data_IF_768098180412
#
_entry.id   IF_768098180412
#
_cell.length_a   1.000
_cell.length_b   1.000
_cell.length_c   1.000
_cell.angle_alpha   90.00
_cell.angle_beta   90.00
_cell.angle_gamma   90.00
#
_symmetry.space_group_name_H-M   'P 1'
#
loop_
_entity.id
_entity.type
_entity.pdbx_description
1 polymer ?
#
# COMPACT_ATOMS: atom_id res chain seq x y z
N UNK A 1 -15.84 -5.65 -18.07
CA UNK A 1 -15.41 -4.18 -18.70
C UNK A 1 -13.62 -4.37 -18.07
N UNK A 2 -12.88 -3.23 -19.49
CA UNK A 2 -11.27 -3.81 -19.11
C UNK A 2 -11.29 -2.63 -18.16
N UNK A 3 -10.52 -3.10 -17.20
CA UNK A 3 -10.46 -2.66 -15.85
C UNK A 3 -8.98 -1.70 -16.03
N UNK A 4 -8.66 -0.50 -16.03
CA UNK A 4 -7.21 0.50 -15.64
C UNK A 4 -6.72 0.33 -14.31
N UNK A 5 -5.42 -0.57 -14.50
CA UNK A 5 -4.53 -0.66 -13.44
C UNK A 5 -3.50 0.25 -13.43
N UNK A 6 -3.31 1.20 -12.49
CA UNK A 6 -2.47 2.30 -12.84
C UNK A 6 -1.25 1.91 -11.06
N UNK A 7 -0.44 1.69 -11.42
CA UNK A 7 0.46 1.72 -10.46
C UNK A 7 1.74 3.48 -9.96
N UNK A 8 1.64 3.19 -8.56
CA UNK A 8 2.54 4.97 -8.01
C UNK A 8 3.21 4.08 -7.59
N UNK A 9 4.57 4.60 -7.59
CA UNK A 9 5.56 3.96 -7.07
C UNK A 9 6.23 5.21 -5.94
N UNK A 10 7.42 5.11 -5.05
CA UNK A 10 8.43 6.11 -4.81
C UNK A 10 9.43 5.97 -5.51
N UNK A 11 10.32 7.38 -5.93
CA UNK A 11 11.48 7.76 -6.64
C UNK A 11 12.25 8.20 -5.78
N UNK A 12 12.26 8.04 -4.19
CA UNK A 12 13.22 8.10 -3.11
C UNK A 12 12.60 7.04 -1.90
N UNK A 13 13.62 6.74 -1.11
CA UNK A 13 13.58 5.90 0.37
C UNK A 13 12.38 6.00 1.02
N UNK A 14 12.32 7.64 1.18
CA UNK A 14 11.37 7.71 2.26
C UNK A 14 10.42 8.99 1.67
N UNK A 15 8.89 9.12 2.13
CA UNK A 15 8.06 9.62 1.91
C UNK A 15 7.83 10.51 0.54
N UNK A 16 8.54 9.80 -0.15
CA UNK A 16 8.13 10.02 -1.73
C UNK A 16 6.72 11.24 -1.93
N UNK A 17 5.67 11.00 -1.41
CA UNK A 17 4.64 11.72 -1.82
C UNK A 17 3.83 10.52 -2.06
N UNK A 18 3.86 9.21 -2.25
CA UNK A 18 2.88 8.25 -3.37
C UNK A 18 1.38 8.60 -2.19
N UNK A 19 0.92 8.57 -1.32
CA UNK A 19 -0.29 8.67 -0.57
C UNK A 19 -1.28 9.57 -1.39
N UNK A 20 0.08 11.05 -1.23
CA UNK A 20 -0.97 12.18 -1.69
C UNK A 20 -1.17 11.68 -3.35
N UNK A 21 -0.07 11.83 -4.33
CA UNK A 21 -0.37 11.56 -5.52
C UNK A 21 -1.33 10.22 -5.77
N UNK A 22 -1.28 9.57 -5.31
CA UNK A 22 -2.39 8.22 -5.32
C UNK A 22 -3.74 9.06 -5.08
N UNK A 23 -3.98 9.59 -3.98
CA UNK A 23 -5.34 10.52 -3.43
C UNK A 23 -5.53 11.44 -4.69
N UNK A 24 -4.80 12.15 -5.37
CA UNK A 24 -4.69 13.15 -6.46
C UNK A 24 -5.47 12.18 -7.51
N UNK A 25 -4.82 10.97 -7.87
CA UNK A 25 -5.35 10.37 -9.25
C UNK A 25 -6.78 9.51 -8.94
N UNK A 26 -7.11 9.11 -7.87
CA UNK A 26 -8.61 8.58 -7.39
C UNK A 26 -9.43 9.84 -7.83
N UNK A 27 -9.00 11.35 -6.73
CA UNK A 27 -9.53 12.43 -7.48
C UNK A 27 -10.33 13.08 -8.56
N UNK A 28 -9.12 12.89 -9.42
CA UNK A 28 -8.96 12.94 -10.97
C UNK A 28 -9.71 12.17 -11.83
N UNK A 29 -9.93 10.53 -11.09
CA UNK A 29 -10.43 9.79 -12.00
C UNK A 29 -12.23 9.75 -11.53
N UNK A 30 -12.68 9.76 -10.49
CA UNK A 30 -14.12 10.17 -10.11
C UNK A 30 -14.16 11.70 -10.92
N UNK A 31 -13.78 12.58 -10.95
CA UNK A 31 -14.12 13.93 -11.50
C UNK A 31 -14.50 13.67 -13.13
N UNK A 32 -13.39 13.00 -13.47
CA UNK A 32 -13.89 12.13 -15.04
C UNK A 32 -14.95 11.58 -15.49
N UNK A 33 -15.69 10.93 -13.81
CA UNK A 33 -16.98 10.11 -13.88
C UNK A 33 -16.60 8.35 -13.91
N UNK A 34 -15.25 8.05 -13.72
CA UNK A 34 -15.16 6.71 -13.42
C UNK A 34 -15.02 6.38 -12.15
N UNK A 35 -15.03 4.84 -11.62
CA UNK A 35 -15.17 4.43 -10.30
C UNK A 35 -13.86 3.92 -9.93
N UNK A 36 -12.68 4.90 -9.31
CA UNK A 36 -11.53 3.97 -9.20
C UNK A 36 -11.42 3.67 -7.17
N UNK A 37 -10.56 3.05 -7.26
CA UNK A 37 -10.49 2.00 -5.78
C UNK A 37 -9.07 2.53 -5.85
N UNK A 38 -8.62 2.56 -4.14
CA UNK A 38 -7.22 2.69 -3.89
C UNK A 38 -7.14 1.38 -3.72
N UNK A 39 -5.94 0.83 -3.79
CA UNK A 39 -5.37 -0.68 -3.68
C UNK A 39 -3.83 -0.86 -2.86
N UNK A 40 -3.07 -0.87 -1.61
CA UNK A 40 -2.20 -0.82 -1.16
C UNK A 40 -1.90 -2.35 -0.45
N UNK A 41 -1.65 -3.02 -1.08
CA UNK A 41 -1.54 -4.45 -1.23
C UNK A 41 -0.40 -4.56 0.09
N UNK A 42 0.23 -4.23 0.42
CA UNK A 42 1.32 -4.31 1.52
C UNK A 42 1.52 -2.54 2.67
N UNK A 43 2.03 -2.26 3.78
CA UNK A 43 1.84 -1.66 4.71
C UNK A 43 2.75 -1.96 5.68
N UNK A 44 3.17 -0.76 6.67
CA UNK A 44 3.88 -0.99 7.45
C UNK A 44 3.88 0.26 8.77
N UNK A 45 3.40 -0.32 9.87
CA UNK A 45 3.51 1.42 11.24
C UNK A 45 4.40 0.58 12.12
N UNK A 46 5.29 1.51 12.26
CA UNK A 46 6.05 1.67 13.63
C UNK A 46 4.98 2.10 14.97
N UNK A 47 5.33 1.34 15.99
CA UNK A 47 4.13 1.41 17.05
C UNK A 47 4.24 3.05 17.90
N UNK A 48 5.79 3.30 17.94
CA UNK A 48 5.98 4.56 18.33
C UNK A 48 5.53 5.89 17.75
N UNK A 49 6.27 5.87 16.39
CA UNK A 49 5.98 7.19 15.40
C UNK A 49 4.87 7.01 15.26
N UNK A 50 4.01 5.81 14.69
CA UNK A 50 2.59 6.26 14.22
C UNK A 50 1.63 5.63 15.36
N UNK A 51 1.98 5.88 16.82
CA UNK A 51 1.21 4.87 17.66
C UNK A 51 -0.42 5.63 17.47
N UNK A 52 -0.51 7.36 17.38
CA UNK A 52 -2.10 7.87 17.26
C UNK A 52 -3.02 6.37 16.63
N UNK A 53 -2.57 6.42 14.85
CA UNK A 53 -3.36 5.64 14.03
C UNK A 53 -3.38 4.14 14.65
N UNK A 54 -2.28 3.96 15.10
CA UNK A 54 -2.06 2.31 15.91
C UNK A 54 -3.37 2.14 16.82
N UNK A 55 -3.70 3.19 17.94
CA UNK A 55 -3.92 2.93 19.33
C UNK A 55 -5.73 2.97 18.68
N UNK A 56 -5.75 3.59 17.31
CA UNK A 56 -7.08 4.36 16.82
C UNK A 56 -7.55 2.81 16.62
N UNK A 57 -7.18 2.15 15.73
CA UNK A 57 -7.70 1.05 14.76
C UNK A 57 -7.45 -0.10 16.45
N UNK A 58 -6.55 -0.68 16.60
CA UNK A 58 -5.92 -1.06 18.12
C UNK A 58 -7.50 -0.88 19.19
N UNK A 59 -8.08 0.34 19.11
CA UNK A 59 -8.85 0.32 20.32
C UNK A 59 -10.77 -0.22 19.50
N UNK A 60 -10.46 -0.45 18.56
CA UNK A 60 -11.86 -1.04 17.60
C UNK A 60 -10.97 -2.89 17.42
N UNK A 61 -10.25 -3.32 17.63
CA UNK A 61 -10.05 -4.54 17.54
C UNK A 61 -9.43 -4.83 16.22
N UNK A 62 -8.98 -3.92 15.43
CA UNK A 62 -8.64 -4.20 14.30
C UNK A 62 -6.82 -3.50 14.27
N UNK A 63 -6.73 -3.39 12.70
CA UNK A 63 -4.92 -2.84 12.72
C UNK A 63 -4.61 -2.82 11.01
N UNK A 64 -4.92 -0.98 10.89
CA UNK A 64 -4.50 -0.64 9.83
C UNK A 64 -3.85 1.16 10.11
N UNK A 65 -2.73 1.32 8.92
CA UNK A 65 -2.76 2.57 8.65
C UNK A 65 -3.14 3.46 8.44
N UNK A 66 -2.52 5.25 8.25
CA UNK A 66 -2.90 6.14 8.11
C UNK A 66 -3.21 6.14 6.57
N UNK A 67 -2.16 5.50 5.87
CA UNK A 67 -2.61 5.45 4.68
C UNK A 67 -3.76 4.76 3.98
N UNK A 68 -4.18 3.43 4.56
CA UNK A 68 -5.28 2.66 4.24
C UNK A 68 -6.40 3.54 4.77
N UNK A 69 -6.56 4.02 5.80
CA UNK A 69 -7.59 5.47 5.77
C UNK A 69 -7.54 6.09 5.06
N UNK A 70 -6.65 7.07 4.49
CA UNK A 70 -6.93 7.76 3.50
C UNK A 70 -7.51 7.32 2.10
N UNK A 71 -7.09 6.62 1.75
CA UNK A 71 -7.07 5.68 0.77
C UNK A 71 -8.33 5.00 0.79
N UNK A 72 -9.12 4.70 1.19
CA UNK A 72 -9.66 3.98 1.40
C UNK A 72 -10.98 5.28 1.60
N UNK A 73 -11.22 5.98 2.20
CA UNK A 73 -12.25 7.42 2.23
C UNK A 73 -11.78 8.19 1.04
N UNK A 74 -10.98 8.49 0.22
CA UNK A 74 -10.61 8.45 -1.04
C UNK A 74 -11.22 7.98 -1.97
N UNK A 75 -11.16 6.70 -1.47
CA UNK A 75 -12.00 5.73 -2.95
C UNK A 75 -13.87 5.84 -3.01
N UNK A 76 -14.20 6.59 -2.08
CA UNK A 76 -15.95 6.37 -1.72
C UNK A 76 -16.02 5.01 -1.42
N UNK A 77 -15.63 4.11 -0.87
CA UNK A 77 -15.54 2.48 -1.22
C UNK A 77 -16.33 2.30 0.27
N UNK A 78 -17.10 0.93 0.50
CA UNK A 78 -17.87 0.51 1.26
C UNK A 78 -17.12 -0.31 1.95
N UNK A 79 -15.75 -1.00 1.15
CA UNK A 79 -15.01 -1.54 1.51
C UNK A 79 -13.95 -1.55 3.02
N UNK A 80 -13.33 -2.10 3.47
CA UNK A 80 -12.70 -2.08 5.04
C UNK A 80 -11.20 -1.61 4.39
N UNK A 81 -10.52 -0.93 5.09
CA UNK A 81 -9.42 -0.55 5.63
C UNK A 81 -8.47 -2.05 5.05
N UNK A 82 -9.19 -3.06 5.91
CA UNK A 82 -7.96 -4.28 5.80
C UNK A 82 -8.48 -5.13 3.76
N UNK A 83 -9.07 -4.54 3.33
CA UNK A 83 -9.20 -4.65 2.22
C UNK A 83 -8.24 -3.90 0.93
N UNK A 84 -8.34 -2.51 0.98
CA UNK A 84 -7.30 -1.65 0.98
C UNK A 84 -6.04 -2.00 1.00
N UNK A 85 -5.68 -2.26 2.41
CA UNK A 85 -4.29 -3.15 2.63
C UNK A 85 -4.59 -4.22 3.19
N UNK A 86 -4.45 -4.95 2.72
CA UNK A 86 -4.78 -6.65 3.13
C UNK A 86 -3.02 -6.98 3.80
N UNK A 87 -2.09 -6.70 4.44
CA UNK A 87 -0.81 -6.85 4.82
C UNK A 87 -0.43 -6.05 5.31
N UNK A 88 -0.67 -5.80 6.48
CA UNK A 88 -0.09 -4.64 7.19
C UNK A 88 0.60 -5.50 8.32
N UNK A 89 1.78 -4.74 8.77
CA UNK A 89 3.27 -5.00 9.65
C UNK A 89 2.60 -3.74 10.52
N UNK A 90 3.15 -4.39 12.02
CA UNK A 90 3.59 -3.82 12.87
C UNK A 90 4.72 -4.42 13.05
N UNK A 91 5.73 -3.05 13.78
CA UNK A 91 7.22 -2.70 14.30
C UNK A 91 7.29 -2.09 15.11
N UNK A 92 8.50 -2.21 15.88
CA UNK A 92 8.91 -0.98 16.86
C UNK A 92 10.18 -0.87 16.31
N UNK A 93 10.71 -0.05 17.09
CA UNK A 93 11.96 0.50 17.24
C UNK A 93 12.82 1.22 18.15
N UNK A 94 13.66 0.52 18.74
CA UNK A 94 14.70 0.69 20.29
C UNK A 94 14.28 -0.89 21.41
N UNK A 95 12.78 -0.91 21.32
CA UNK A 95 12.55 -1.98 22.31
C UNK A 95 12.46 -3.63 21.38
N UNK A 96 13.01 -4.41 22.10
CA UNK A 96 12.87 -5.75 21.50
C UNK A 96 11.41 -6.00 21.25
N UNK A 97 10.46 -7.08 20.93
CA UNK A 97 10.89 -7.22 19.16
C UNK A 97 11.16 -6.54 18.59
N UNK A 98 11.89 -5.94 17.53
CA UNK A 98 11.77 -5.17 16.08
C UNK A 98 10.39 -5.35 15.32
N UNK A 99 10.49 -6.54 15.28
CA UNK A 99 8.67 -7.24 14.55
C UNK A 99 8.10 -7.26 15.39
N UNK A 100 6.57 -6.99 15.76
CA UNK A 100 5.65 -6.92 16.47
C UNK A 100 4.56 -8.45 15.82
N UNK A 101 3.92 -8.22 14.87
CA UNK A 101 3.16 -8.96 14.09
C UNK A 101 2.83 -8.04 12.39
N UNK A 102 2.45 -9.49 12.11
CA UNK A 102 1.73 -9.16 10.82
C UNK A 102 0.36 -9.31 10.96
N UNK A 103 -0.69 -8.61 10.53
CA UNK A 103 -1.81 -9.01 10.31
C UNK A 103 -2.38 -8.86 8.74
N UNK A 104 -3.15 -9.90 8.08
CA UNK A 104 -3.44 -10.40 7.10
C UNK A 104 -4.96 -10.59 7.22
N UNK A 105 -5.93 -9.86 5.47
CA UNK A 105 -6.68 -10.37 5.38
C UNK A 105 -6.89 -10.66 4.71
N UNK A 106 -7.87 -11.93 4.84
CA UNK A 106 -8.10 -12.96 3.20
C UNK A 106 -9.36 -13.67 3.64
N UNK A 107 -10.45 -13.97 2.80
CA UNK A 107 -11.13 -14.29 2.56
C UNK A 107 -12.37 -13.80 3.21
N UNK A 108 -12.65 -12.85 4.12
CA UNK A 108 -13.52 -12.20 5.17
C UNK A 108 -12.86 -12.15 6.35
N UNK A 109 -11.63 -13.43 5.98
CA UNK A 109 -11.04 -13.13 8.42
C UNK A 109 -10.00 -12.26 8.17
N UNK A 110 -9.69 -12.19 9.50
CA UNK A 110 -8.57 -11.87 10.30
C UNK A 110 -7.52 -12.62 10.46
N UNK A 111 -6.56 -12.74 9.93
CA UNK A 111 -5.24 -13.51 10.56
C UNK A 111 -4.03 -13.07 11.01
N UNK A 112 -3.59 -13.05 12.25
CA UNK A 112 -2.53 -12.66 12.80
C UNK A 112 -1.15 -13.58 12.73
N UNK A 113 0.14 -13.43 12.37
CA UNK A 113 1.16 -13.63 12.73
C UNK A 113 1.81 -12.71 13.48
N UNK A 114 1.96 -13.71 14.70
CA UNK A 114 2.77 -12.86 16.03
C UNK A 114 4.34 -13.39 16.20
N UNK A 115 5.12 -12.18 16.74
CA UNK A 115 6.45 -12.78 17.18
C UNK A 115 6.53 -12.02 18.52
N UNK A 116 6.75 -12.69 19.75
CA UNK A 116 6.59 -12.75 21.29
C UNK A 116 5.49 -11.25 21.49
N UNK A 117 4.53 -11.05 20.92
CA UNK A 117 3.52 -10.34 21.47
C UNK A 117 3.29 -10.48 22.78
N UNK A 118 3.42 -11.36 23.45
CA UNK A 118 2.85 -11.79 24.92
C UNK A 118 3.61 -10.32 26.05
N UNK A 119 5.25 -10.35 25.56
CA UNK A 119 6.05 -9.35 26.20
C UNK A 119 5.68 -7.83 26.09
N UNK A 120 5.58 -7.43 25.06
CA UNK A 120 5.06 -6.19 24.28
C UNK A 120 3.96 -5.91 25.07
N UNK A 121 2.70 -6.82 24.48
CA UNK A 121 1.11 -6.80 25.27
C UNK A 121 0.93 -6.41 27.07
N UNK A 122 2.24 -7.12 28.03
CA UNK A 122 2.50 -6.33 29.12
C UNK A 122 2.58 -5.08 29.11
N UNK A 123 3.70 -4.81 28.70
CA UNK A 123 4.39 -3.59 28.44
C UNK A 123 3.46 -2.39 28.53
N UNK A 124 2.23 -2.22 27.36
CA UNK A 124 1.71 -1.70 26.98
C UNK A 124 0.22 -2.04 27.35
N UNK A 125 0.06 -2.89 28.75
CA UNK A 125 -1.39 -3.09 29.41
C UNK A 125 -2.26 -3.72 28.91
N UNK A 126 -2.28 -4.51 28.18
CA UNK A 126 -3.42 -5.06 26.87
C UNK A 126 -3.70 -4.36 25.79
N UNK A 127 -2.99 -3.84 25.06
CA UNK A 127 -3.19 -3.01 23.85
C UNK A 127 -3.41 -3.42 22.78
N UNK A 128 -3.44 -4.45 22.98
CA UNK A 128 -3.47 -5.96 21.79
C UNK A 128 -4.72 -6.65 22.09
N UNK A 129 -5.36 -6.92 23.51
CA UNK A 129 -6.51 -7.64 23.39
C UNK A 129 -7.63 -7.61 22.76
N UNK A 130 -7.78 -6.66 22.36
CA UNK A 130 -9.45 -6.98 21.23
C UNK A 130 -9.11 -7.31 20.14
N UNK A 131 -6.96 -6.85 19.59
CA UNK A 131 -7.47 -7.48 18.33
C UNK A 131 -7.24 -9.24 18.32
N UNK A 132 -6.69 -9.43 19.28
CA UNK A 132 -6.34 -11.14 19.54
C UNK A 132 -7.81 -11.33 19.80
N UNK A 133 -8.43 -10.60 20.12
CA UNK A 133 -9.87 -11.59 20.61
C UNK A 133 -11.13 -11.44 18.94
N UNK A 134 -10.58 -10.71 18.33
CA UNK A 134 -11.32 -10.30 17.08
C UNK A 134 -10.77 -11.16 16.01
N UNK A 135 -9.68 -11.89 16.30
CA UNK A 135 -8.70 -12.46 15.15
C UNK A 135 -9.60 -13.82 14.75
N UNK A 136 -10.05 -14.05 13.39
CA UNK A 136 -10.26 -15.24 13.10
C UNK A 136 -9.30 -16.60 13.63
N UNK A 137 -7.86 -16.43 12.94
CA UNK A 137 -6.42 -17.12 13.33
C UNK A 137 -5.61 -16.34 14.03
N UNK A 138 -5.03 -17.24 14.64
CA UNK A 138 -3.58 -16.70 14.81
C UNK A 138 -2.77 -17.63 15.19
N UNK A 139 -1.14 -17.17 14.80
CA UNK A 139 -0.55 -17.55 14.52
C UNK A 139 0.96 -17.57 14.71
N UNK A 140 1.22 -18.03 16.22
CA UNK A 140 2.84 -17.97 16.57
C UNK A 140 3.94 -18.10 15.54
N UNK A 141 4.79 -17.58 15.94
CA UNK A 141 6.16 -17.92 14.97
C UNK A 141 7.73 -17.63 16.04
N UNK A 142 8.33 -18.84 15.53
CA UNK A 142 9.27 -19.03 16.68
C UNK A 142 10.80 -19.03 15.80
N UNK A 143 10.56 -19.75 14.36
CA UNK A 143 11.22 -19.80 13.47
C UNK A 143 11.66 -18.61 12.39
N UNK A 144 12.55 -19.22 11.70
CA UNK A 144 12.90 -18.48 10.33
C UNK A 144 12.51 -19.28 9.12
N UNK A 145 12.25 -20.49 9.17
CA UNK A 145 11.46 -21.61 8.32
C UNK A 145 9.82 -21.18 8.05
N UNK A 146 9.22 -19.82 8.11
CA UNK A 146 8.19 -19.68 8.00
C UNK A 146 8.45 -19.06 6.77
N UNK A 147 9.05 -18.46 6.19
CA UNK A 147 9.20 -17.23 5.16
C UNK A 147 8.28 -17.79 4.37
N UNK A 148 8.64 -19.43 3.29
CA UNK A 148 7.98 -19.34 2.76
C UNK A 148 6.02 -20.05 2.86
N UNK A 149 5.86 -20.34 3.76
CA UNK A 149 4.41 -20.37 4.35
C UNK A 149 4.15 -19.05 4.59
N UNK A 150 4.32 -17.70 4.82
CA UNK A 150 3.93 -16.57 5.26
C UNK A 150 3.81 -16.01 3.98
N UNK A 151 4.43 -16.11 3.05
CA UNK A 151 4.56 -15.38 1.57
C UNK A 151 3.33 -16.23 1.17
N UNK A 152 2.53 -17.04 0.91
CA UNK A 152 1.02 -17.56 0.80
C UNK A 152 -0.05 -17.08 1.16
N UNK A 153 0.24 -16.66 3.08
CA UNK A 153 -0.87 -16.15 3.23
C UNK A 153 -0.56 -14.33 2.74
N UNK A 154 0.60 -14.09 2.25
CA UNK A 154 0.47 -12.39 1.33
C UNK A 154 -0.11 -12.27 0.28
N UNK A 155 0.68 -13.84 -0.68
CA UNK A 155 -0.26 -13.82 -1.72
C UNK A 155 -1.44 -13.81 -1.77
N UNK A 156 -2.06 -14.83 -1.27
CA UNK A 156 -3.78 -14.74 -0.71
C UNK A 156 -4.58 -13.86 -0.60
N UNK A 157 -4.15 -12.95 0.61
CA UNK A 157 -4.76 -11.37 1.07
C UNK A 157 -4.83 -10.84 -0.11
N UNK A 158 -3.73 -10.60 -0.84
CA UNK A 158 -3.52 -9.70 -1.58
C UNK A 158 -3.88 -9.92 -3.01
N UNK A 159 -4.21 -11.25 -3.19
CA UNK A 159 -5.42 -11.86 -5.07
C UNK A 159 -6.75 -11.29 -4.17
N UNK A 160 -6.99 -11.80 -2.88
CA UNK A 160 -8.41 -12.13 -2.52
C UNK A 160 -8.81 -10.34 -2.82
N UNK A 161 -8.10 -9.33 -1.93
CA UNK A 161 -8.50 -8.22 -1.94
C UNK A 161 -8.53 -7.25 -3.43
N UNK A 162 -7.80 -7.51 -4.02
CA UNK A 162 -7.34 -7.40 -5.75
C UNK A 162 -8.55 -7.52 -6.11
N UNK A 163 -9.51 -8.28 -6.27
CA UNK A 163 -10.56 -9.39 -6.89
C UNK A 163 -11.77 -8.87 -6.53
N UNK A 164 -11.63 -8.50 -5.26
CA UNK A 164 -12.57 -8.10 -4.41
C UNK A 164 -13.30 -6.42 -4.37
N UNK A 165 -11.55 -5.56 -4.74
CA UNK A 165 -11.76 -4.03 -5.36
C UNK A 165 -12.23 -4.36 -6.70
N UNK A 166 -11.86 -5.24 -7.23
CA UNK A 166 -12.01 -5.18 -9.17
C UNK A 166 -13.60 -5.43 -9.85
N UNK A 167 -13.89 -6.16 -8.65
CA UNK A 167 -15.52 -6.32 -8.80
C UNK A 167 -16.48 -5.01 -9.36
N UNK A 168 -16.53 -3.89 -8.64
CA UNK A 168 -17.51 -2.88 -8.73
C UNK A 168 -16.31 -1.32 -8.86
N UNK A 169 -14.84 -1.88 -9.44
CA UNK A 169 -14.81 -0.33 -10.03
C UNK A 169 -13.54 -0.24 -11.12
N UNK A 170 -13.50 0.41 -11.83
CA UNK A 170 -13.43 0.47 -13.35
C UNK A 170 -12.22 0.66 -13.12
N UNK A 171 -11.24 0.99 -11.93
CA UNK A 171 -9.86 1.58 -12.18
C UNK A 171 -9.36 1.51 -10.46
N UNK A 172 -8.22 0.17 -11.08
CA UNK A 172 -7.48 0.13 -9.36
C UNK A 172 -6.17 1.21 -9.43
N UNK A 173 -6.05 1.71 -8.49
CA UNK A 173 -4.79 2.68 -8.08
C UNK A 173 -4.26 2.36 -7.20
N UNK A 174 -2.97 1.24 -7.51
CA UNK A 174 -2.23 0.42 -6.48
C UNK A 174 -1.21 1.49 -6.19
N UNK A 175 -0.95 1.17 -5.20
CA UNK A 175 0.26 2.79 -4.20
C UNK A 175 1.20 1.32 -3.57
N UNK A 176 2.22 1.30 -3.99
CA UNK A 176 3.17 0.60 -3.52
C UNK A 176 3.62 1.17 -1.98
N UNK A 177 4.77 -0.05 -1.96
CA UNK A 177 5.25 -0.22 -0.14
C UNK A 177 6.31 0.16 -0.43
N UNK A 178 7.00 1.43 0.54
CA UNK A 178 8.38 1.84 0.65
C UNK A 178 8.93 2.03 -0.67
N UNK A 179 9.87 1.67 -0.73
CA UNK A 179 10.52 1.52 -2.65
C UNK A 179 10.40 0.23 -3.32
N UNK A 180 9.58 -0.67 -3.39
CA UNK A 180 8.98 -1.65 -4.05
C UNK A 180 8.69 -1.41 -5.20
N UNK A 181 9.45 -1.61 -6.46
CA UNK A 181 8.92 -1.77 -7.66
C UNK A 181 7.78 -1.81 -8.45
N UNK A 182 7.58 -3.24 -7.71
CA UNK A 182 6.36 -4.13 -8.37
C UNK A 182 5.68 -4.55 -6.83
N UNK A 183 4.57 -4.37 -6.35
CA UNK A 183 4.12 -4.81 -5.07
C UNK A 183 3.94 -6.14 -4.91
N UNK A 184 3.43 -7.16 -6.42
CA UNK A 184 3.34 -8.69 -6.48
C UNK A 184 3.76 -8.89 -7.70
N UNK A 185 4.07 -10.46 -8.37
CA UNK A 185 4.16 -10.92 -9.22
C UNK A 185 3.29 -10.36 -10.51
N UNK A 186 2.49 -10.69 -10.32
CA UNK A 186 1.25 -10.99 -10.87
C UNK A 186 0.20 -9.26 -11.36
N UNK A 187 0.77 -8.56 -10.68
CA UNK A 187 0.67 -7.41 -11.04
C UNK A 187 1.21 -6.79 -12.45
N UNK A 188 -0.20 -6.30 -13.10
CA UNK A 188 0.13 -5.88 -14.64
C UNK A 188 -0.62 -4.43 -14.65
N UNK A 189 0.19 -3.36 -14.64
CA UNK A 189 -0.17 -2.00 -14.30
C UNK A 189 -0.28 -1.61 -16.46
N UNK A 190 -1.39 -0.59 -16.11
CA UNK A 190 -1.38 -0.07 -17.71
C UNK A 190 -0.70 1.51 -18.04
N UNK A 191 -0.70 1.61 -16.77
CA UNK A 191 0.53 3.37 -16.28
C UNK A 191 0.83 2.96 -14.89
N UNK A 192 2.61 4.27 -14.89
CA UNK A 192 3.13 3.30 -14.10
C UNK A 192 3.64 5.20 -13.77
N UNK A 193 3.14 5.23 -12.33
CA UNK A 193 3.34 7.11 -11.74
C UNK A 193 4.69 6.85 -10.72
N UNK A 194 5.74 7.40 -11.20
CA UNK A 194 6.81 7.34 -10.38
C UNK A 194 6.61 8.92 -9.02
N UNK A 195 7.29 9.16 -8.09
CA UNK A 195 6.90 10.47 -7.66
C UNK A 195 8.00 10.41 -6.44
N UNK A 196 8.61 11.53 -6.35
CA UNK A 196 9.24 12.23 -5.53
C UNK A 196 9.24 13.98 -5.39
N UNK A 197 9.74 14.35 -4.12
CA UNK A 197 9.87 15.52 -4.40
C UNK A 197 10.30 16.19 -5.67
N UNK A 198 9.17 17.36 -5.81
CA UNK A 198 10.16 18.63 -6.86
C UNK A 198 9.57 17.48 -8.44
N UNK A 199 9.14 16.31 -8.39
CA UNK A 199 8.73 15.40 -9.71
C UNK A 199 7.74 14.30 -9.34
N UNK A 200 6.79 14.45 -10.86
CA UNK A 200 5.99 13.11 -11.00
C UNK A 200 6.48 12.61 -12.64
N UNK A 201 6.81 11.59 -12.50
CA UNK A 201 7.46 11.19 -13.77
C UNK A 201 6.67 9.81 -14.04
N UNK A 202 6.56 9.80 -15.12
CA UNK A 202 5.11 8.72 -15.95
C UNK A 202 7.05 7.72 -16.50
N UNK A 203 6.28 6.49 -16.39
CA UNK A 203 7.22 5.12 -16.93
C UNK A 203 5.83 4.57 -18.36
N UNK A 204 6.40 3.49 -19.23
CA UNK A 204 5.72 3.08 -20.06
C UNK A 204 5.65 1.64 -19.28
N UNK A 205 4.29 1.13 -19.33
CA UNK A 205 4.73 -0.18 -18.06
C UNK A 205 4.77 -1.40 -18.42
N UNK A 206 5.03 -1.58 -19.87
CA UNK A 206 5.30 -2.96 -20.55
C UNK A 206 6.91 -2.49 -20.57
N UNK A 207 7.83 -1.62 -20.50
CA UNK A 207 8.82 -1.49 -20.64
C UNK A 207 9.16 -1.37 -18.72
N UNK A 208 8.42 -1.03 -17.86
CA UNK A 208 8.90 -0.92 -16.56
C UNK A 208 8.70 -2.55 -15.99
N UNK A 209 7.86 -3.13 -16.28
CA UNK A 209 7.66 -4.50 -16.07
C UNK A 209 8.45 -5.46 -16.77
N UNK A 210 9.00 -5.22 -17.30
CA UNK A 210 10.37 -6.15 -18.18
C UNK A 210 12.14 -5.62 -17.58
N UNK A 211 11.48 -4.38 -17.22
CA UNK A 211 13.27 -4.56 -16.48
C UNK A 211 12.44 -4.47 -15.12
N UNK A 212 11.96 -4.57 -14.38
CA UNK A 212 11.66 -5.58 -12.84
C UNK A 212 11.92 -7.11 -13.31
N UNK A 213 11.24 -7.72 -14.60
CA UNK A 213 11.76 -8.71 -14.59
C UNK A 213 13.17 -9.50 -14.85
N UNK A 214 13.67 -8.73 -15.71
CA UNK A 214 15.73 -8.35 -15.67
C UNK A 214 15.93 -8.68 -14.68
N UNK A 215 15.18 -7.43 -13.87
CA UNK A 215 16.31 -7.94 -12.18
C UNK A 215 16.01 -8.83 -11.54
N UNK A 216 16.84 -9.99 -11.12
CA UNK A 216 16.33 -10.38 -10.47
C UNK A 216 16.77 -10.51 -9.15
N UNK A 217 16.45 -11.28 -8.22
CA UNK A 217 16.68 -11.09 -6.55
C UNK A 217 15.11 -11.29 -5.72
N UNK A 218 15.02 -10.97 -4.46
CA UNK A 218 13.60 -10.93 -4.12
C UNK A 218 12.79 -9.66 -4.42
N UNK A 219 12.25 -8.78 -3.27
CA UNK A 219 11.90 -7.33 -3.25
C UNK A 219 12.96 -6.89 -4.23
N UNK A 220 11.96 -5.99 -5.41
CA UNK A 220 13.12 -5.38 -6.44
C UNK A 220 12.91 -4.33 -5.94
N UNK A 221 13.23 -2.98 -5.67
CA UNK A 221 13.61 -1.63 -5.27
C UNK A 221 13.45 -0.64 -6.52
N UNK A 222 12.18 0.18 -6.47
CA UNK A 222 12.03 1.49 -7.55
C UNK A 222 13.63 1.97 -8.40
N UNK A 223 13.91 2.73 -7.26
CA UNK A 223 15.53 2.92 -7.96
C UNK A 223 16.14 1.95 -9.03
N UNK A 224 16.25 0.57 -8.63
CA UNK A 224 16.61 -0.26 -9.64
C UNK A 224 16.13 -0.17 -10.65
N UNK A 225 14.83 -0.44 -10.94
CA UNK A 225 14.25 -0.57 -11.80
C UNK A 225 14.23 1.06 -12.67
N UNK A 226 14.52 1.83 -12.05
CA UNK A 226 14.07 3.29 -12.76
C UNK A 226 15.51 3.80 -13.50
N UNK A 227 16.98 3.11 -12.71
CA UNK A 227 17.93 3.17 -13.67
C UNK A 227 18.03 2.19 -14.23
N UNK A 228 17.28 1.73 -14.87
CA UNK A 228 17.28 1.13 -16.78
C UNK A 228 16.46 1.70 -17.26
N UNK A 229 15.03 3.06 -16.79
CA UNK A 229 14.58 2.83 -17.99
C UNK A 229 14.29 4.99 -17.62
N UNK A 230 14.29 5.69 -18.87
CA UNK A 230 13.81 7.00 -18.78
C UNK A 230 12.57 7.35 -18.34
N UNK A 231 11.77 7.87 -17.71
CA UNK A 231 10.29 8.48 -18.04
C UNK A 231 9.52 9.11 -19.36
N UNK A 232 8.72 8.45 -19.63
CA UNK A 232 8.13 8.97 -20.67
C UNK A 232 8.02 10.68 -20.97
N UNK A 233 7.29 10.94 -19.70
CA UNK A 233 7.16 12.47 -19.40
C UNK A 233 7.25 12.64 -17.94
N UNK A 234 7.99 13.68 -17.36
CA UNK A 234 8.11 14.43 -16.10
C UNK A 234 7.34 15.75 -15.83
N UNK A 235 6.89 15.61 -15.01
CA UNK A 235 5.93 16.65 -14.55
C UNK A 235 6.60 17.43 -13.17
N UNK A 236 6.91 18.39 -13.30
CA UNK A 236 7.44 19.65 -12.15
C UNK A 236 6.22 19.90 -11.30
N UNK A 237 6.55 19.37 -9.72
CA UNK A 237 5.80 19.92 -8.65
C UNK A 237 5.88 20.50 -7.85
N UNK A 238 5.33 21.50 -7.20
CA UNK A 238 5.97 22.46 -5.70
C UNK A 238 5.09 21.89 -4.84
N UNK A 239 6.23 22.94 -3.86
CA UNK A 239 5.92 22.21 -2.42
C UNK A 239 4.35 22.70 -2.13
N UNK A 240 3.60 22.39 -1.51
CA UNK A 240 2.36 23.00 -1.72
C UNK A 240 1.49 22.98 0.00
N UNK A 241 0.97 23.54 0.42
CA UNK A 241 -0.06 23.63 2.07
C UNK A 241 -0.36 22.24 1.98
N UNK A 242 -0.43 21.30 3.15
CA UNK A 242 -1.48 20.01 3.54
C UNK A 242 -2.78 19.89 2.52
N UNK A 243 -3.60 21.20 2.78
CA UNK A 243 -4.90 21.36 2.43
C UNK A 243 -5.47 20.98 0.84
N UNK A 244 -4.10 22.07 0.18
CA UNK A 244 -4.05 22.01 -1.02
C UNK A 244 -3.59 20.78 -1.82
N UNK A 245 -2.13 20.18 -1.15
CA UNK A 245 -1.53 19.30 -2.28
C UNK A 245 -2.55 18.54 -3.20
N UNK A 246 -3.40 17.94 -2.70
CA UNK A 246 -4.20 16.86 -3.57
C UNK A 246 -4.53 17.48 -4.26
N UNK A 247 -5.63 18.71 -4.11
CA UNK A 247 -6.36 19.42 -5.40
C UNK A 247 -4.85 19.72 -6.76
N UNK A 248 -4.12 20.06 -5.77
CA UNK A 248 -2.67 21.36 -6.67
C UNK A 248 -2.12 19.67 -7.63
N UNK A 249 -1.55 18.51 -6.91
CA UNK A 249 -1.45 17.35 -7.77
C UNK A 249 -2.52 16.69 -8.57
N UNK A 250 -3.66 16.82 -8.44
CA UNK A 250 -4.67 16.05 -9.32
C UNK A 250 -4.70 17.07 -10.72
N UNK A 251 -4.30 18.27 -10.56
CA UNK A 251 -4.72 19.20 -11.61
C UNK A 251 -3.47 18.76 -12.74
N UNK A 252 -2.25 18.64 -12.12
CA UNK A 252 -0.87 18.32 -12.98
C UNK A 252 -0.80 16.81 -13.20
N UNK A 253 -1.39 15.53 -12.57
CA UNK A 253 -2.07 14.38 -12.95
C UNK A 253 -2.71 14.15 -13.99
N UNK A 254 -3.67 15.19 -14.45
CA UNK A 254 -5.14 14.66 -15.32
C UNK A 254 -5.06 14.74 -16.34
N UNK A 255 -4.35 15.60 -17.28
CA UNK A 255 -4.02 15.68 -18.94
C UNK A 255 -3.31 14.37 -19.28
N UNK A 256 -2.61 13.37 -18.49
CA UNK A 256 -2.12 12.02 -18.69
C UNK A 256 -3.08 10.88 -18.43
N UNK A 257 -3.56 11.20 -17.00
CA UNK A 257 -4.93 10.60 -17.20
C UNK A 257 -6.16 10.53 -18.11
N UNK A 258 -6.32 11.88 -18.71
CA UNK A 258 -7.51 11.45 -19.88
C UNK A 258 -6.84 10.85 -21.47
N UNK A 259 -5.63 10.93 -21.05
CA UNK A 259 -5.16 9.95 -21.97
C UNK A 259 -5.47 8.64 -22.27
N UNK A 260 -5.97 7.94 -20.81
CA UNK A 260 -5.91 6.21 -20.88
C UNK A 260 -7.79 6.06 -20.57
N UNK A 261 -8.35 7.18 -20.22
CA UNK A 261 -10.17 6.80 -19.99
C UNK A 261 -10.63 7.96 -21.14
#
# INVERSE_FOLDING_TARGET
MLRLTILVVGLCAEHAGKTTLTRSILRCLREIGMRPCAFKPKAANNLWYDFDVVYESLSKGRLYGLDAKLLREESHTPLREEVINPVHRLWNEGEQPEYILDRIFADGKTILILKNLTEINRMVKGLFDLLCAKADQIIETTDEDLTTKLLRYYERGIKNSFTEISKNHDVVVVESYSDVALPWEKLKPDIVFGVKPWEISIYDAEKYVMAVDILHGGEISTQRVTALLEPTKRIKILPQPSAQVVDYMKERARPILEEYV
#
